data_IF_075911344249
#
_entry.id   IF_075911344249
#
_cell.length_a   1.000
_cell.length_b   1.000
_cell.length_c   1.000
_cell.angle_alpha   90.00
_cell.angle_beta   90.00
_cell.angle_gamma   90.00
#
_symmetry.space_group_name_H-M   'P 1'
#
loop_
_entity.id
_entity.type
_entity.pdbx_description
1 polymer ?
#
# COMPACT_ATOMS: atom_id res chain seq x y z
N UNK A 1 27.29 -19.77 -7.45
CA UNK A 1 27.30 -19.66 -5.95
C UNK A 1 26.32 -19.57 -5.64
N UNK A 2 25.37 -20.64 -5.00
CA UNK A 2 24.24 -19.93 -4.52
C UNK A 2 24.21 -20.00 -2.86
N UNK A 3 23.18 -18.75 -2.29
CA UNK A 3 23.29 -18.11 -0.80
C UNK A 3 22.31 -18.63 -0.16
N UNK A 4 23.08 -19.41 0.91
CA UNK A 4 22.79 -20.63 1.66
C UNK A 4 21.56 -19.60 2.57
N UNK A 5 20.49 -20.52 2.62
CA UNK A 5 19.03 -19.98 3.81
C UNK A 5 19.70 -20.33 5.35
N UNK A 6 19.19 -19.28 5.87
CA UNK A 6 19.26 -18.81 7.56
C UNK A 6 18.00 -19.79 7.94
N UNK A 7 17.85 -20.74 9.03
CA UNK A 7 16.88 -20.89 9.56
C UNK A 7 16.83 -20.04 11.10
N UNK A 8 15.85 -19.48 11.22
CA UNK A 8 15.20 -19.14 12.76
C UNK A 8 14.51 -19.92 13.15
N UNK A 9 14.74 -20.39 14.53
CA UNK A 9 13.97 -21.29 15.50
C UNK A 9 13.61 -20.43 16.48
N UNK A 10 12.45 -20.55 17.08
CA UNK A 10 11.72 -19.57 18.42
C UNK A 10 11.52 -21.06 19.44
N UNK A 11 11.14 -20.79 20.67
CA UNK A 11 10.92 -21.07 21.43
C UNK A 11 9.70 -21.58 22.10
N UNK A 12 9.46 -23.37 22.13
CA UNK A 12 8.16 -23.47 22.95
C UNK A 12 8.28 -22.77 24.19
N UNK A 13 7.69 -22.21 24.76
CA UNK A 13 6.88 -21.56 26.14
C UNK A 13 6.66 -20.20 25.74
N UNK A 14 5.58 -20.06 24.42
CA UNK A 14 4.31 -18.98 24.56
C UNK A 14 3.16 -19.62 24.02
N UNK A 15 3.00 -20.55 23.33
CA UNK A 15 1.03 -21.25 23.49
C UNK A 15 0.59 -22.15 24.24
N UNK A 16 0.27 -21.56 25.60
CA UNK A 16 -0.80 -22.57 26.69
C UNK A 16 -2.46 -21.23 27.13
N UNK A 17 -2.22 -20.22 26.10
CA UNK A 17 -3.03 -18.91 26.81
C UNK A 17 -3.64 -18.61 25.70
N UNK A 18 -4.45 -19.47 24.71
CA UNK A 18 -5.57 -18.72 23.58
C UNK A 18 -6.86 -18.96 24.15
N UNK A 19 -7.50 -19.92 24.62
CA UNK A 19 -8.94 -20.79 25.28
C UNK A 19 -9.85 -19.91 26.13
N UNK A 20 -8.95 -18.55 26.75
CA UNK A 20 -10.11 -17.53 27.60
C UNK A 20 -10.01 -16.61 27.60
N UNK A 21 -9.62 -16.02 26.07
CA UNK A 21 -10.10 -14.52 25.76
C UNK A 21 -11.28 -14.38 24.90
N UNK A 22 -12.12 -15.37 25.22
CA UNK A 22 -13.84 -14.18 25.46
C UNK A 22 -13.59 -14.33 26.93
N UNK A 23 -13.69 -13.90 27.58
CA UNK A 23 -13.79 -13.91 29.24
C UNK A 23 -12.58 -13.82 30.43
N UNK A 24 -11.75 -12.97 30.76
CA UNK A 24 -10.94 -12.53 31.61
C UNK A 24 -10.11 -13.83 32.44
N UNK A 25 -8.88 -13.57 31.74
CA UNK A 25 -7.43 -13.45 32.47
C UNK A 25 -6.46 -14.20 32.20
N UNK A 26 -4.78 -14.01 32.35
CA UNK A 26 -3.74 -13.82 32.97
C UNK A 26 -2.69 -15.14 32.27
N UNK A 27 -1.48 -15.39 32.29
CA UNK A 27 -0.48 -15.73 32.22
C UNK A 27 -0.08 -16.44 31.22
N UNK A 28 1.43 -16.65 30.56
CA UNK A 28 2.65 -17.83 30.26
C UNK A 28 2.65 -18.85 29.87
N UNK A 29 2.79 -19.32 28.63
CA UNK A 29 3.21 -20.63 28.12
C UNK A 29 3.49 -20.73 26.56
N UNK A 30 4.51 -22.05 25.98
CA UNK A 30 4.53 -22.54 24.79
C UNK A 30 4.49 -21.92 23.04
N UNK A 31 5.18 -21.52 22.27
CA UNK A 31 5.27 -21.47 20.74
C UNK A 31 5.97 -22.18 19.90
N UNK A 32 5.06 -23.35 19.42
CA UNK A 32 5.55 -24.23 18.23
C UNK A 32 5.67 -23.64 17.02
N UNK A 33 6.99 -24.07 16.65
CA UNK A 33 7.50 -23.93 15.17
C UNK A 33 7.26 -24.56 14.22
N UNK A 34 7.30 -24.20 13.05
CA UNK A 34 6.83 -24.84 11.87
C UNK A 34 7.77 -25.82 11.86
N UNK A 35 9.32 -25.93 11.65
CA UNK A 35 9.89 -27.22 11.57
C UNK A 35 9.92 -28.24 12.11
N UNK A 36 9.05 -28.47 13.23
CA UNK A 36 8.14 -29.24 14.11
C UNK A 36 7.18 -30.31 13.28
N UNK A 37 6.15 -29.71 12.85
CA UNK A 37 5.05 -29.60 12.46
C UNK A 37 5.47 -30.72 10.99
N UNK A 38 6.25 -29.90 10.26
CA UNK A 38 7.06 -30.31 9.12
C UNK A 38 7.71 -31.91 9.38
N UNK A 39 8.36 -32.16 10.48
CA UNK A 39 9.31 -33.46 10.96
C UNK A 39 8.67 -34.25 10.97
N UNK A 40 7.58 -34.47 12.19
CA UNK A 40 6.34 -35.33 12.33
C UNK A 40 5.40 -35.90 10.87
N UNK A 41 5.18 -34.95 10.01
CA UNK A 41 4.79 -35.88 9.05
C UNK A 41 5.52 -36.06 7.86
N UNK A 42 6.65 -35.82 7.40
CA UNK A 42 7.65 -36.92 7.09
C UNK A 42 7.68 -38.35 7.86
N UNK A 43 7.79 -38.51 8.90
CA UNK A 43 7.85 -39.94 9.39
C UNK A 43 7.01 -40.39 9.50
N UNK A 44 5.31 -39.99 8.88
CA UNK A 44 4.27 -40.40 8.78
C UNK A 44 3.98 -40.89 7.05
N UNK A 45 4.65 -40.31 6.67
CA UNK A 45 4.64 -40.95 4.67
C UNK A 45 5.96 -41.54 3.91
N UNK A 46 5.58 -42.22 4.31
CA UNK A 46 6.32 -43.36 3.08
C UNK A 46 5.81 -43.24 1.94
N UNK A 47 6.46 -41.91 1.03
CA UNK A 47 6.30 -42.14 -0.38
C UNK A 47 7.44 -41.86 -0.92
N UNK A 48 8.27 -42.86 -1.73
CA UNK A 48 9.55 -42.18 -2.57
C UNK A 48 8.62 -42.19 -3.79
N UNK A 49 9.46 -41.06 -4.78
CA UNK A 49 8.89 -40.07 -5.92
C UNK A 49 8.15 -38.83 -5.98
N UNK A 50 8.92 -38.02 -5.21
CA UNK A 50 8.74 -36.44 -5.63
C UNK A 50 10.18 -36.00 -5.04
N UNK A 51 10.37 -34.65 -6.01
CA UNK A 51 11.57 -34.23 -5.67
C UNK A 51 12.07 -33.57 -4.35
N UNK A 52 12.95 -33.28 -3.89
CA UNK A 52 12.72 -32.67 -2.18
C UNK A 52 12.16 -31.41 -2.38
N UNK A 53 12.09 -30.44 -3.69
CA UNK A 53 11.54 -29.06 -3.73
C UNK A 53 9.85 -29.39 -3.78
N UNK A 54 9.54 -30.00 -4.15
CA UNK A 54 8.15 -31.09 -4.48
C UNK A 54 7.42 -31.41 -2.89
N UNK A 55 8.27 -31.49 -2.72
CA UNK A 55 7.57 -31.89 -1.28
C UNK A 55 7.85 -31.14 -0.03
N UNK A 56 8.91 -30.33 -0.11
CA UNK A 56 8.89 -28.62 0.45
C UNK A 56 7.85 -28.22 0.42
N UNK A 57 7.44 -27.85 -0.69
CA UNK A 57 6.46 -27.00 -1.12
C UNK A 57 5.27 -27.58 -0.45
N UNK A 58 4.57 -28.97 -0.48
CA UNK A 58 3.39 -29.51 -0.46
C UNK A 58 3.43 -29.63 1.17
N UNK A 59 5.06 -29.85 2.31
CA UNK A 59 5.37 -30.13 3.39
C UNK A 59 4.33 -28.76 3.50
N UNK A 60 5.24 -27.28 3.39
CA UNK A 60 4.70 -26.06 3.49
C UNK A 60 3.25 -26.06 3.59
N UNK A 61 2.96 -26.23 2.49
CA UNK A 61 0.87 -25.87 2.15
C UNK A 61 0.08 -27.37 2.96
N UNK A 62 0.78 -28.15 3.27
CA UNK A 62 -0.31 -29.28 4.68
C UNK A 62 -0.23 -28.75 6.11
N UNK A 63 1.15 -27.79 6.48
CA UNK A 63 1.54 -27.25 7.79
C UNK A 63 0.22 -26.09 7.14
N UNK A 64 0.53 -25.14 6.44
CA UNK A 64 -0.53 -24.10 6.64
C UNK A 64 -1.80 -24.08 6.14
N UNK A 65 -2.73 -25.59 6.15
CA UNK A 65 -3.97 -26.11 5.98
C UNK A 65 -4.16 -26.11 7.49
N UNK A 66 -3.23 -26.84 7.93
CA UNK A 66 -3.78 -27.42 9.48
C UNK A 66 -3.52 -26.03 10.34
N UNK A 67 -2.51 -24.95 10.48
CA UNK A 67 -2.65 -23.55 10.70
C UNK A 67 -3.85 -23.34 10.44
N UNK A 68 -4.30 -22.91 8.97
CA UNK A 68 -5.23 -22.26 8.98
C UNK A 68 -7.16 -23.03 9.96
N UNK A 69 -6.76 -24.23 8.99
CA UNK A 69 -7.83 -24.96 10.24
C UNK A 69 -7.82 -25.01 11.81
N UNK A 70 -6.89 -24.33 12.35
CA UNK A 70 -7.18 -24.20 13.75
C UNK A 70 -7.05 -23.13 14.28
N UNK A 71 -7.22 -22.01 13.11
CA UNK A 71 -7.11 -20.36 13.35
C UNK A 71 -8.65 -19.96 13.43
N UNK A 72 -9.07 -20.46 12.49
CA UNK A 72 -10.45 -20.11 11.11
C UNK A 72 -11.32 -21.35 11.54
N UNK A 73 -11.37 -21.89 11.62
CA UNK A 73 -12.41 -23.12 11.38
C UNK A 73 -12.77 -23.07 9.80
N UNK A 74 -11.64 -23.41 9.34
CA UNK A 74 -11.76 -23.81 8.06
C UNK A 74 -11.79 -24.86 7.17
N UNK A 75 -13.09 -25.39 6.42
CA UNK A 75 -12.50 -26.43 5.49
C UNK A 75 -11.56 -26.24 4.44
N UNK A 76 -10.65 -27.11 3.83
CA UNK A 76 -10.08 -27.09 2.54
C UNK A 76 -10.36 -28.19 1.67
N UNK A 77 -11.16 -27.74 0.28
CA UNK A 77 -11.22 -28.71 -0.68
C UNK A 77 -9.96 -29.51 -1.17
N UNK A 78 -10.54 -30.16 -2.07
CA UNK A 78 -9.67 -31.46 -3.22
C UNK A 78 -8.83 -30.19 -4.55
N UNK A 79 -9.64 -28.86 -4.45
CA UNK A 79 -9.03 -27.81 -5.21
C UNK A 79 -7.97 -26.62 -4.51
N UNK A 80 -7.86 -27.50 -3.38
CA UNK A 80 -7.19 -26.74 -2.68
C UNK A 80 -7.84 -25.29 -1.89
N UNK A 81 -8.94 -25.05 -2.08
CA UNK A 81 -9.68 -23.45 -1.57
C UNK A 81 -10.32 -24.26 -0.38
N UNK A 82 -9.87 -22.93 0.52
CA UNK A 82 -10.17 -23.07 1.95
C UNK A 82 -12.08 -22.86 2.20
N UNK A 83 -12.66 -23.67 1.72
CA UNK A 83 -14.25 -23.56 1.75
C UNK A 83 -14.19 -22.52 3.56
N UNK A 84 -14.57 -20.94 3.05
CA UNK A 84 -15.05 -20.60 4.14
C UNK A 84 -13.58 -19.35 4.18
N UNK A 85 -12.61 -19.27 3.52
CA UNK A 85 -11.62 -17.99 3.04
C UNK A 85 -10.36 -17.88 3.41
N UNK A 86 -9.44 -18.33 2.18
CA UNK A 86 -8.02 -18.13 2.12
C UNK A 86 -7.78 -19.27 1.05
N UNK A 87 -7.32 -18.24 -0.14
CA UNK A 87 -6.37 -18.91 -1.22
C UNK A 87 -5.33 -19.32 -0.82
N UNK A 88 -4.85 -19.97 -0.68
CA UNK A 88 -3.80 -20.65 -0.90
C UNK A 88 -2.70 -21.09 -1.56
N UNK A 89 -2.61 -20.93 -2.53
CA UNK A 89 -2.23 -21.10 -3.82
C UNK A 89 -0.37 -20.30 -3.76
N UNK A 90 0.41 -20.74 -2.79
CA UNK A 90 1.59 -19.96 -3.26
C UNK A 90 2.07 -19.76 -4.72
N UNK A 91 1.75 -18.64 -5.37
CA UNK A 91 2.25 -18.11 -6.06
C UNK A 91 3.39 -16.94 -5.97
N UNK A 92 4.55 -17.25 -6.41
CA UNK A 92 5.26 -16.47 -5.73
C UNK A 92 5.67 -15.16 -7.15
N UNK A 93 5.23 -14.03 -6.94
CA UNK A 93 5.68 -12.91 -7.67
C UNK A 93 7.32 -12.31 -7.14
N UNK A 94 7.81 -12.82 -8.17
CA UNK A 94 9.77 -12.57 -7.71
C UNK A 94 10.04 -13.51 -6.20
N UNK A 95 10.22 -13.00 -5.12
CA UNK A 95 10.30 -13.73 -3.89
C UNK A 95 9.27 -12.85 -2.81
N UNK A 96 8.63 -12.70 -3.10
CA UNK A 96 7.29 -12.76 -2.47
C UNK A 96 5.96 -13.55 -2.47
N UNK A 97 5.49 -14.10 -1.24
CA UNK A 97 4.50 -15.10 -1.35
C UNK A 97 3.01 -14.31 -1.70
N UNK A 98 2.24 -14.67 -2.40
CA UNK A 98 1.01 -13.85 -2.59
C UNK A 98 -0.12 -15.32 -1.67
N UNK A 99 -0.65 -13.95 -1.09
CA UNK A 99 -2.36 -14.64 -0.09
C UNK A 99 -3.44 -13.84 -0.63
N UNK A 100 -4.46 -14.85 -0.82
CA UNK A 100 -5.64 -13.84 -1.17
C UNK A 100 -6.91 -14.49 -0.39
N UNK A 101 -7.09 -13.44 0.78
CA UNK A 101 -7.77 -13.50 2.02
C UNK A 101 -9.13 -12.97 1.74
N UNK A 102 -10.24 -13.33 1.70
CA UNK A 102 -11.43 -13.01 1.34
C UNK A 102 -12.11 -12.35 2.48
N UNK A 103 -12.86 -11.16 2.19
CA UNK A 103 -13.93 -10.53 2.96
C UNK A 103 -15.22 -9.97 2.22
N UNK A 104 -16.10 -9.50 3.29
CA UNK A 104 -17.18 -8.89 3.13
C UNK A 104 -17.34 -8.00 2.11
N UNK A 105 -16.25 -7.14 2.30
CA UNK A 105 -16.51 -5.78 1.49
C UNK A 105 -14.94 -5.52 1.34
N UNK A 106 -15.03 -4.56 0.05
CA UNK A 106 -13.76 -4.28 -0.31
C UNK A 106 -14.14 -2.43 -0.60
N UNK A 107 -15.62 -1.85 -0.05
CA UNK A 107 -15.55 -0.42 -0.45
C UNK A 107 -15.72 -0.26 0.94
N UNK A 108 -15.20 1.38 1.18
CA UNK A 108 -15.60 1.63 2.60
C UNK A 108 -15.67 3.36 1.93
N UNK A 109 -16.87 3.63 2.52
CA UNK A 109 -17.27 4.88 2.05
C UNK A 109 -16.99 5.87 3.14
N UNK A 110 -16.63 5.70 3.98
CA UNK A 110 -16.23 6.46 5.54
C UNK A 110 -14.68 6.42 5.25
N UNK A 111 -13.98 6.40 4.32
CA UNK A 111 -12.43 6.50 4.12
C UNK A 111 -11.84 8.24 4.49
N UNK A 112 -10.91 7.15 5.39
CA UNK A 112 -9.83 8.64 6.19
C UNK A 112 -9.25 9.11 4.70
N UNK A 113 -9.09 8.70 3.51
CA UNK A 113 -8.51 9.38 2.45
C UNK A 113 -9.32 10.62 2.20
N UNK A 114 -11.02 10.81 2.48
CA UNK A 114 -11.71 11.81 2.43
C UNK A 114 -11.18 13.43 2.94
N UNK A 115 -10.37 13.26 4.23
CA UNK A 115 -9.63 14.26 4.90
C UNK A 115 -8.28 14.62 4.26
N UNK A 116 -7.86 14.13 3.14
CA UNK A 116 -6.88 13.93 2.80
C UNK A 116 -6.72 14.67 1.09
N UNK A 117 -8.63 14.82 1.12
CA UNK A 117 -8.88 15.49 -0.57
C UNK A 117 -8.57 14.33 -1.28
N UNK A 118 -8.21 13.42 -1.06
CA UNK A 118 -7.85 11.53 -1.92
C UNK A 118 -9.22 11.51 -2.67
N UNK A 119 -10.05 11.84 -2.12
CA UNK A 119 -11.62 11.11 -2.69
C UNK A 119 -13.14 11.85 -2.43
N UNK A 120 -13.99 11.91 -2.18
CA UNK A 120 -15.20 12.71 -2.18
C UNK A 120 -16.28 11.59 -1.73
N UNK A 121 -16.07 9.85 -2.36
CA UNK A 121 -16.86 9.14 -2.11
C UNK A 121 -16.38 7.77 -0.80
N UNK A 122 -15.19 8.09 -0.95
CA UNK A 122 -14.14 6.62 -0.17
C UNK A 122 -13.41 6.10 -1.42
N UNK A 123 -13.18 4.42 -0.76
CA UNK A 123 -12.35 4.22 -1.45
C UNK A 123 -12.49 2.92 -1.67
N UNK A 124 -12.11 1.67 -2.62
CA UNK A 124 -11.68 0.72 -2.83
C UNK A 124 -10.46 -0.13 -2.85
N UNK A 125 -10.71 -1.41 -1.84
CA UNK A 125 -9.55 -1.81 -1.65
C UNK A 125 -9.18 -3.38 -1.92
N UNK A 126 -8.61 -3.28 -2.79
CA UNK A 126 -8.05 -4.39 -3.44
C UNK A 126 -7.17 -5.57 -2.94
N UNK A 127 -6.64 -5.04 -1.48
CA UNK A 127 -5.62 -5.60 -0.62
C UNK A 127 -5.12 -5.16 0.41
N UNK A 128 -4.25 -5.83 1.12
CA UNK A 128 -3.59 -5.43 2.41
C UNK A 128 -2.29 -5.41 2.47
N UNK A 129 -1.29 -5.85 1.41
CA UNK A 129 0.27 -5.90 1.72
C UNK A 129 0.22 -6.21 0.06
N UNK A 130 1.48 -5.00 -0.10
CA UNK A 130 1.99 -4.73 -1.69
C UNK A 130 2.38 -5.38 -2.56
N UNK A 131 2.82 -5.81 -3.56
CA UNK A 131 3.73 -6.49 -4.70
C UNK A 131 4.96 -5.31 -4.51
N UNK A 132 4.91 -4.07 -4.34
CA UNK A 132 5.95 -2.98 -3.82
C UNK A 132 6.77 -3.17 -2.42
N UNK A 133 7.81 -2.82 -2.33
CA UNK A 133 8.57 -3.09 -1.00
C UNK A 133 9.41 -1.46 -0.60
N UNK A 134 8.65 -0.65 -0.93
CA UNK A 134 9.21 0.50 -0.53
C UNK A 134 9.30 0.58 0.78
N UNK A 135 10.65 1.27 1.62
CA UNK A 135 11.28 0.34 2.94
C UNK A 135 10.62 2.30 3.94
N UNK A 136 10.00 3.26 3.73
CA UNK A 136 9.10 4.11 4.00
C UNK A 136 7.40 3.85 3.87
N UNK A 137 6.99 2.82 3.16
CA UNK A 137 5.98 2.58 3.30
C UNK A 137 4.71 2.70 4.91
N UNK A 138 4.07 3.21 4.59
CA UNK A 138 3.47 3.67 5.90
C UNK A 138 2.15 2.55 6.11
N UNK A 139 1.80 1.49 5.10
CA UNK A 139 0.55 0.56 5.22
C UNK A 139 1.10 -0.51 6.11
N UNK A 140 2.16 -1.01 6.44
CA UNK A 140 2.55 -1.87 7.77
C UNK A 140 1.64 -0.86 8.86
N UNK A 141 2.20 0.29 9.46
CA UNK A 141 1.31 0.69 10.23
C UNK A 141 -0.13 0.92 10.05
N UNK A 142 -0.43 1.17 8.88
CA UNK A 142 -1.98 1.74 8.79
C UNK A 142 -2.43 0.30 8.70
N UNK A 143 -2.48 -0.53 8.60
CA UNK A 143 -2.92 -2.32 8.79
C UNK A 143 -2.62 -2.84 9.38
N UNK A 144 -1.98 -2.38 10.44
CA UNK A 144 -1.22 -3.16 11.71
C UNK A 144 -2.24 -3.94 12.56
N UNK A 145 -3.60 -3.11 12.88
CA UNK A 145 -4.59 -3.76 13.73
C UNK A 145 -6.03 -4.00 12.80
N UNK A 146 -5.49 -4.47 11.44
CA UNK A 146 -6.06 -4.66 10.18
C UNK A 146 -6.28 -6.44 10.69
N UNK A 147 -7.83 -7.12 10.82
CA UNK A 147 -7.88 -8.40 10.74
C UNK A 147 -7.27 -9.25 9.51
N UNK A 148 -7.08 -8.67 8.59
CA UNK A 148 -6.71 -9.42 7.20
C UNK A 148 -5.20 -9.71 7.56
N UNK A 149 -4.32 -8.62 8.17
CA UNK A 149 -2.64 -8.76 8.34
C UNK A 149 -2.49 -9.92 9.64
N UNK A 150 -3.29 -9.90 10.49
CA UNK A 150 -3.11 -11.29 11.44
C UNK A 150 -2.63 -12.71 10.96
N UNK A 151 -2.64 -13.12 9.41
CA UNK A 151 -2.05 -13.59 8.96
C UNK A 151 -0.67 -13.84 8.74
N UNK A 152 -0.08 -12.68 9.31
CA UNK A 152 1.38 -12.44 8.22
C UNK A 152 1.96 -12.60 10.35
N UNK A 153 1.05 -12.81 11.05
CA UNK A 153 1.87 -13.05 12.68
C UNK A 153 1.56 -14.38 12.79
N UNK A 154 0.51 -15.59 12.27
CA UNK A 154 0.59 -16.88 12.01
C UNK A 154 1.84 -17.64 11.19
N UNK A 155 1.89 -16.48 10.27
CA UNK A 155 2.76 -17.44 9.34
C UNK A 155 4.67 -16.79 9.59
N UNK A 156 5.20 -15.88 10.55
CA UNK A 156 5.67 -15.35 11.22
C UNK A 156 6.46 -14.33 9.97
N UNK A 157 5.76 -14.16 9.06
CA UNK A 157 6.02 -13.07 7.85
C UNK A 157 5.81 -11.83 7.73
N UNK A 158 7.01 -10.83 7.60
CA UNK A 158 6.70 -9.91 7.48
C UNK A 158 5.95 -8.97 6.72
N UNK A 159 5.34 -7.43 6.48
CA UNK A 159 4.22 -7.02 5.65
C UNK A 159 4.76 -7.12 3.86
N UNK A 160 6.27 -6.83 4.18
CA UNK A 160 7.17 -6.45 2.74
C UNK A 160 7.27 -7.88 2.18
N UNK A 161 6.87 -8.78 2.90
CA UNK A 161 7.47 -10.18 2.32
C UNK A 161 6.40 -11.16 1.43
N UNK A 162 5.29 -10.34 1.67
CA UNK A 162 3.94 -11.11 1.44
C UNK A 162 3.00 -10.08 0.28
N UNK A 163 2.22 -10.91 -0.61
CA UNK A 163 0.90 -9.52 -1.02
C UNK A 163 -0.13 -10.04 -0.64
N UNK A 164 -1.18 -9.52 -0.10
CA UNK A 164 -1.88 -9.99 0.71
C UNK A 164 -3.30 -9.08 -0.65
N UNK A 165 -4.09 -10.02 -1.43
CA UNK A 165 -5.06 -9.55 -1.88
C UNK A 165 -6.31 -9.72 -1.55
N UNK A 166 -7.52 -8.99 -1.89
CA UNK A 166 -8.51 -9.69 -2.00
C UNK A 166 -8.91 -11.14 -2.72
N UNK A 167 -9.62 -12.23 -2.25
CA UNK A 167 -10.10 -12.96 -3.27
C UNK A 167 -11.10 -12.31 -3.86
N UNK A 168 -11.16 -12.75 -5.51
CA UNK A 168 -12.43 -12.57 -5.83
C UNK A 168 -12.90 -10.61 -5.30
N UNK A 169 -12.05 -9.90 -5.60
CA UNK A 169 -12.78 -8.54 -5.46
C UNK A 169 -13.57 -7.79 -6.59
N UNK A 170 -13.24 -8.48 -7.64
CA UNK A 170 -14.47 -7.81 -8.85
C UNK A 170 -15.88 -8.03 -8.48
N UNK A 171 -16.25 -9.33 -8.21
CA UNK A 171 -17.20 -9.62 -7.78
C UNK A 171 -17.77 -9.26 -6.41
N UNK A 172 -16.80 -8.97 -5.50
CA UNK A 172 -17.50 -8.49 -4.12
C UNK A 172 -18.02 -6.82 -4.44
N UNK A 173 -17.43 -6.11 -5.06
CA UNK A 173 -17.33 -5.02 -5.64
C UNK A 173 -18.55 -4.77 -6.47
N UNK A 174 -19.09 -5.49 -7.37
CA UNK A 174 -20.14 -5.49 -8.32
C UNK A 174 -21.46 -5.72 -6.90
N UNK A 175 -21.39 -7.23 -6.34
CA UNK A 175 -22.53 -7.26 -5.23
C UNK A 175 -22.60 -5.93 -3.92
N UNK A 176 -21.42 -4.98 -4.31
CA UNK A 176 -21.51 -3.93 -3.28
C UNK A 176 -22.04 -2.72 -3.65
N UNK A 177 -21.97 -2.62 -4.94
CA UNK A 177 -22.63 -1.50 -6.12
C UNK A 177 -23.83 -1.87 -6.41
N UNK A 178 -24.60 -3.21 -6.33
CA UNK A 178 -25.77 -3.25 -6.47
C UNK A 178 -27.00 -3.63 -5.67
N UNK A 179 -27.94 -3.52 -5.72
CA UNK A 179 -29.15 -3.64 -4.74
C UNK A 179 -29.27 -5.29 -4.99
N UNK A 180 -30.10 -5.78 -3.79
CA UNK A 180 -30.59 -7.47 -4.27
C UNK A 180 -31.50 -7.50 -5.37
N UNK A 181 -32.01 -7.18 -6.51
CA UNK A 181 -32.37 -7.26 -7.47
C UNK A 181 -31.31 -7.04 -9.03
N UNK A 182 -29.83 -6.52 -8.67
CA UNK A 182 -28.83 -6.25 -9.42
C UNK A 182 -28.56 -4.87 -9.72
N UNK A 183 -30.06 -4.64 -9.24
CA UNK A 183 -30.00 -2.52 -9.66
C UNK A 183 -28.73 -1.46 -8.93
N UNK A 184 -28.13 -0.58 -10.09
CA UNK A 184 -27.16 0.50 -9.13
C UNK A 184 -27.82 0.84 -7.78
N UNK A 185 -26.77 0.93 -6.66
CA UNK A 185 -27.19 1.49 -5.58
C UNK A 185 -27.21 2.73 -5.58
N UNK A 186 -26.25 3.06 -6.23
CA UNK A 186 -25.54 4.91 -6.34
C UNK A 186 -25.63 5.46 -7.67
N UNK A 187 -27.05 5.02 -7.99
CA UNK A 187 -27.50 5.85 -9.53
C UNK A 187 -27.49 7.33 -9.64
N UNK A 188 -28.07 8.07 -8.38
CA UNK A 188 -27.55 9.53 -8.41
C UNK A 188 -26.44 10.30 -7.80
N UNK A 189 -25.97 9.46 -7.27
CA UNK A 189 -24.54 9.89 -6.36
C UNK A 189 -23.12 9.95 -7.66
N UNK A 190 -22.90 10.97 -7.20
CA UNK A 190 -21.60 11.73 -7.93
C UNK A 190 -20.49 12.39 -7.32
N UNK A 191 -19.21 11.55 -7.76
CA UNK A 191 -17.68 12.35 -7.13
C UNK A 191 -16.78 11.14 -6.98
N UNK A 192 -15.94 11.04 -6.24
CA UNK A 192 -14.54 10.66 -6.66
C UNK A 192 -13.92 9.33 -5.55
N UNK A 193 -13.94 7.75 -6.38
CA UNK A 193 -13.71 7.28 -5.54
C UNK A 193 -12.24 7.17 -5.73
N UNK A 194 -11.09 6.17 -4.71
CA UNK A 194 -9.73 6.37 -4.39
C UNK A 194 -10.28 4.48 -5.06
N UNK A 195 -8.79 4.17 -6.04
CA UNK A 195 -8.40 2.86 -6.34
C UNK A 195 -7.51 2.16 -5.40
N UNK A 196 -7.76 1.28 -4.68
CA UNK A 196 -6.90 0.30 -3.68
C UNK A 196 -5.47 1.40 -3.25
N UNK A 197 -5.78 3.02 -2.43
CA UNK A 197 -4.89 3.83 -1.80
C UNK A 197 -3.77 3.11 -0.55
N UNK A 198 -3.83 1.84 -0.27
CA UNK A 198 -3.59 0.86 0.75
C UNK A 198 -2.69 -0.01 0.01
N UNK A 199 -2.70 -0.31 -1.38
CA UNK A 199 -1.38 -1.19 -2.17
C UNK A 199 -1.70 -0.60 -3.70
N UNK A 200 -0.40 -0.83 -4.44
CA UNK A 200 -0.61 -0.05 -5.92
C UNK A 200 -1.43 -1.39 -6.71
N UNK A 201 -2.40 -0.73 -7.19
CA UNK A 201 -3.56 -1.17 -7.94
C UNK A 201 -2.39 -2.01 -9.25
N UNK A 202 -1.49 -1.36 -9.61
CA UNK A 202 -0.91 -1.66 -10.95
C UNK A 202 0.76 -2.04 -10.87
N UNK A 203 0.81 -2.66 -9.98
CA UNK A 203 2.34 -3.01 -9.74
C UNK A 203 2.53 -3.92 -10.91
N UNK A 204 1.60 -4.98 -11.34
CA UNK A 204 2.16 -6.18 -12.28
C UNK A 204 0.50 -5.92 -13.46
N UNK A 205 0.97 -6.73 -14.77
CA UNK A 205 -0.09 -7.05 -15.15
C UNK A 205 -1.23 -7.82 -14.70
N UNK A 206 -1.42 -8.34 -13.30
CA UNK A 206 -2.63 -8.94 -13.40
C UNK A 206 -3.40 -8.11 -12.58
N UNK A 207 -2.77 -7.76 -10.99
CA UNK A 207 -3.16 -6.18 -10.95
C UNK A 207 -3.75 -5.19 -11.33
N UNK A 208 -3.12 -4.96 -12.47
CA UNK A 208 -4.03 -4.12 -13.93
C UNK A 208 -5.39 -3.90 -14.44
N UNK A 209 -5.18 -5.84 -14.87
CA UNK A 209 -6.28 -6.34 -15.25
C UNK A 209 -7.47 -6.33 -13.88
N UNK A 210 -7.04 -6.89 -12.93
CA UNK A 210 -7.93 -6.71 -11.72
C UNK A 210 -8.71 -5.32 -11.56
N UNK A 211 -7.53 -4.54 -11.69
CA UNK A 211 -8.05 -3.05 -11.66
C UNK A 211 -8.67 -2.23 -12.38
N UNK A 212 -8.72 -3.09 -13.57
CA UNK A 212 -9.54 -2.43 -14.53
C UNK A 212 -10.60 -3.09 -14.63
N UNK A 213 -11.03 -3.97 -14.73
CA UNK A 213 -12.38 -4.98 -14.38
C UNK A 213 -13.32 -4.29 -13.33
N UNK A 214 -12.40 -3.61 -12.50
CA UNK A 214 -12.98 -3.23 -10.83
C UNK A 214 -13.64 -1.93 -11.63
N UNK A 215 -12.37 -1.17 -12.48
CA UNK A 215 -12.83 0.00 -12.75
C UNK A 215 -13.95 0.09 -13.88
N UNK A 216 -14.54 -1.33 -14.73
CA UNK A 216 -15.90 -1.10 -15.50
C UNK A 216 -16.96 -1.32 -14.41
N UNK A 217 -16.54 -2.24 -13.22
CA UNK A 217 -17.93 -2.10 -12.50
C UNK A 217 -18.21 -1.00 -11.96
N UNK A 218 -17.41 -0.18 -11.62
CA UNK A 218 -17.64 1.19 -10.86
C UNK A 218 -18.62 2.12 -12.36
N UNK A 219 -17.83 2.25 -13.43
CA UNK A 219 -18.42 2.57 -14.65
C UNK A 219 -19.65 2.61 -15.45
N UNK A 220 -20.02 1.16 -14.68
CA UNK A 220 -21.32 0.71 -15.21
C UNK A 220 -22.69 0.62 -14.41
N UNK A 221 -22.11 0.37 -12.98
CA UNK A 221 -23.28 0.86 -11.90
C UNK A 221 -22.88 1.79 -11.04
N UNK A 222 -22.70 3.25 -11.71
CA UNK A 222 -22.42 4.81 -10.52
C UNK A 222 -21.76 5.41 -11.33
N UNK A 223 -22.06 6.59 -10.94
CA UNK A 223 -21.68 7.75 -11.87
C UNK A 223 -19.93 8.97 -11.26
N UNK A 224 -19.56 7.82 -10.09
CA UNK A 224 -18.29 8.04 -9.47
C UNK A 224 -17.34 8.28 -10.92
N UNK A 225 -16.41 9.29 -10.38
CA UNK A 225 -14.80 9.31 -11.16
C UNK A 225 -13.83 8.35 -10.63
N UNK A 226 -13.14 7.56 -11.07
CA UNK A 226 -12.43 6.79 -10.32
C UNK A 226 -11.01 7.65 -10.20
N UNK A 227 -10.35 7.97 -9.58
CA UNK A 227 -9.35 8.08 -9.14
C UNK A 227 -8.11 7.24 -8.44
N UNK A 228 -7.02 7.21 -9.37
CA UNK A 228 -5.67 6.01 -9.90
C UNK A 228 -4.53 6.66 -8.51
N UNK A 229 -3.72 5.70 -7.95
CA UNK A 229 -2.90 6.38 -7.69
C UNK A 229 -1.47 5.27 -8.16
N UNK A 230 -1.00 5.25 -8.65
CA UNK A 230 0.59 3.82 -8.75
C UNK A 230 1.55 4.73 -8.79
N UNK A 231 2.64 3.97 -8.37
CA UNK A 231 3.97 3.71 -8.83
C UNK A 231 4.60 2.88 -9.95
N UNK A 232 3.65 2.84 -10.86
CA UNK A 232 3.97 2.28 -12.19
C UNK A 232 3.68 2.51 -13.10
N UNK A 233 4.28 2.33 -14.54
CA UNK A 233 3.96 2.60 -15.67
C UNK A 233 3.46 1.88 -16.49
N UNK A 234 2.71 0.96 -15.55
CA UNK A 234 1.79 0.16 -16.11
C UNK A 234 0.51 1.19 -16.39
N UNK A 235 0.19 2.46 -16.07
CA UNK A 235 -0.72 3.23 -15.66
C UNK A 235 -1.61 3.59 -16.91
N UNK A 236 -0.04 3.76 -18.22
CA UNK A 236 -0.23 4.10 -19.40
C UNK A 236 -1.41 2.83 -20.57
N UNK A 237 -0.59 1.45 -19.84
CA UNK A 237 -1.67 0.66 -20.28
C UNK A 237 -2.83 0.23 -20.20
N UNK A 238 -2.68 0.49 -18.70
CA UNK A 238 -4.41 0.95 -18.14
C UNK A 238 -4.87 2.07 -19.08
N UNK A 239 -4.90 2.98 -19.38
CA UNK A 239 -5.38 3.80 -20.03
C UNK A 239 -5.99 3.49 -21.66
N UNK A 240 -4.97 2.98 -22.01
CA UNK A 240 -5.39 2.37 -23.47
C UNK A 240 -6.53 1.62 -23.76
N UNK A 241 -6.88 0.37 -22.24
CA UNK A 241 -7.99 -0.01 -22.21
C UNK A 241 -8.83 0.17 -21.38
N UNK A 242 -9.28 1.78 -21.31
CA UNK A 242 -10.16 2.03 -20.61
C UNK A 242 -11.18 2.59 -22.30
N UNK A 243 -12.18 2.52 -22.27
CA UNK A 243 -13.40 2.66 -23.14
C UNK A 243 -13.54 4.02 -23.26
N UNK A 244 -13.74 4.97 -24.66
CA UNK A 244 -13.75 6.15 -24.63
C UNK A 244 -14.86 7.27 -24.30
N UNK A 245 -15.73 6.37 -23.94
CA UNK A 245 -16.81 7.07 -23.62
C UNK A 245 -16.97 6.95 -22.15
N UNK A 246 -15.72 6.17 -21.15
CA UNK A 246 -15.40 6.43 -19.80
C UNK A 246 -14.42 7.25 -19.30
N UNK A 247 -13.47 8.09 -20.38
CA UNK A 247 -12.11 8.40 -20.01
C UNK A 247 -11.69 9.67 -19.61
N UNK A 248 -13.41 10.04 -19.73
CA UNK A 248 -13.69 11.68 -19.05
C UNK A 248 -13.68 11.53 -17.35
N UNK A 249 -13.94 10.12 -16.97
CA UNK A 249 -14.30 10.04 -15.40
C UNK A 249 -13.11 9.17 -15.09
N UNK A 250 -12.38 8.74 -15.22
CA UNK A 250 -10.68 8.47 -14.99
C UNK A 250 -9.51 9.76 -14.73
N UNK A 251 -9.13 9.82 -12.94
CA UNK A 251 -7.82 10.62 -13.10
C UNK A 251 -6.88 9.81 -12.84
N UNK A 252 -5.72 10.14 -13.48
CA UNK A 252 -4.55 8.94 -13.59
C UNK A 252 -3.79 9.99 -13.11
N UNK A 253 -3.25 9.05 -11.63
CA UNK A 253 -2.15 9.63 -10.73
C UNK A 253 -1.09 8.76 -10.49
N UNK A 254 0.35 9.74 -10.54
CA UNK A 254 1.68 9.06 -10.18
C UNK A 254 2.03 9.22 -9.18
N UNK A 255 2.57 8.67 -8.47
CA UNK A 255 3.64 8.85 -6.64
C UNK A 255 5.05 9.40 -7.28
N UNK A 256 5.38 10.06 -7.37
CA UNK A 256 6.71 10.45 -7.42
C UNK A 256 7.64 11.24 -6.11
N UNK A 257 8.26 10.50 -5.25
CA UNK A 257 8.99 10.97 -3.87
C UNK A 257 10.17 11.33 -4.35
N UNK A 258 11.02 11.10 -5.53
CA UNK A 258 12.57 11.52 -5.54
C UNK A 258 12.63 11.57 -7.56
N UNK A 259 13.42 12.55 -8.19
CA UNK A 259 13.25 12.51 -9.40
C UNK A 259 14.82 11.88 -9.80
N UNK A 260 15.53 10.96 -8.95
CA UNK A 260 16.70 10.38 -8.77
C UNK A 260 16.19 8.96 -9.00
N UNK A 261 17.02 7.91 -10.35
CA UNK A 261 16.06 6.65 -10.12
C UNK A 261 17.34 5.49 -9.20
N UNK A 262 18.57 5.92 -8.96
CA UNK A 262 19.13 5.64 -8.11
C UNK A 262 19.17 5.46 -6.81
N UNK A 263 18.16 6.77 -5.97
CA UNK A 263 17.25 6.93 -4.97
C UNK A 263 16.65 6.21 -4.55
N UNK A 264 15.76 5.62 -5.81
CA UNK A 264 14.58 5.31 -6.03
C UNK A 264 14.12 3.51 -6.10
N UNK A 265 15.85 3.06 -6.55
CA UNK A 265 15.77 2.02 -6.77
C UNK A 265 16.03 1.18 -5.30
N UNK A 266 16.80 2.02 -4.44
CA UNK A 266 17.02 1.81 -3.16
C UNK A 266 15.60 1.65 -2.32
N UNK A 267 14.61 3.09 -2.39
CA UNK A 267 13.98 2.90 -1.48
C UNK A 267 12.26 2.49 -1.79
N UNK A 268 12.30 2.51 -2.99
CA UNK A 268 10.75 2.38 -3.58
C UNK A 268 11.37 0.42 -4.46
N UNK A 269 11.53 -0.33 -4.05
CA UNK A 269 11.83 -1.72 -4.28
C UNK A 269 11.11 -2.08 -4.79
N UNK A 270 11.37 -3.05 -6.37
CA UNK A 270 10.11 -3.43 -7.26
C UNK A 270 9.25 -2.70 -7.85
N UNK A 271 9.47 -1.09 -8.02
CA UNK A 271 8.20 -0.26 -8.31
C UNK A 271 8.92 0.20 -9.96
N UNK A 272 8.49 1.02 -10.84
CA UNK A 272 8.93 1.72 -12.00
C UNK A 272 9.94 2.63 -11.56
N UNK A 273 10.94 3.09 -12.40
CA UNK A 273 11.91 4.16 -11.76
C UNK A 273 11.35 5.27 -12.22
N UNK A 274 11.61 6.92 -11.89
CA UNK A 274 10.95 8.37 -11.65
C UNK A 274 10.80 8.20 -13.40
N UNK A 275 12.39 8.03 -13.76
CA UNK A 275 12.18 8.53 -15.04
C UNK A 275 11.08 8.09 -16.01
N UNK A 276 10.87 6.75 -15.70
CA UNK A 276 9.51 5.92 -16.49
C UNK A 276 7.93 6.77 -16.23
N UNK A 277 8.06 6.88 -14.78
CA UNK A 277 6.76 7.24 -14.25
C UNK A 277 6.49 8.98 -15.04
N UNK A 278 7.57 9.81 -15.06
CA UNK A 278 7.38 10.84 -15.31
C UNK A 278 7.49 10.62 -16.96
N UNK A 279 7.74 9.92 -17.81
CA UNK A 279 7.75 9.78 -19.09
C UNK A 279 6.34 9.51 -19.53
N UNK A 280 5.75 8.45 -18.28
CA UNK A 280 4.47 8.13 -18.62
C UNK A 280 3.32 9.01 -18.24
N UNK A 281 3.41 9.94 -17.07
CA UNK A 281 2.69 11.26 -16.44
C UNK A 281 2.30 12.05 -17.92
N UNK A 282 3.43 12.47 -18.92
CA UNK A 282 3.75 13.19 -19.88
C UNK A 282 2.87 12.56 -21.02
N UNK A 283 2.81 11.33 -21.18
CA UNK A 283 1.94 10.72 -22.15
C UNK A 283 0.63 11.19 -22.74
N UNK A 284 0.51 10.78 -20.98
CA UNK A 284 -1.11 10.79 -20.53
C UNK A 284 -1.67 12.39 -20.94
N UNK A 285 -0.76 13.27 -20.02
CA UNK A 285 -0.85 14.66 -20.20
C UNK A 285 -1.68 15.35 -22.08
N UNK A 286 -0.24 14.57 -22.65
CA UNK A 286 -0.15 14.83 -24.21
C UNK A 286 -1.72 14.80 -25.31
N UNK A 287 -1.87 13.67 -24.07
CA UNK A 287 -3.73 13.20 -24.80
C UNK A 287 -4.55 13.78 -24.09
N UNK A 288 -4.83 14.69 -23.06
CA UNK A 288 -5.91 15.53 -22.70
C UNK A 288 -6.51 15.10 -21.81
N UNK A 289 -5.63 13.67 -20.95
CA UNK A 289 -6.17 13.15 -20.01
C UNK A 289 -6.28 13.48 -18.42
N UNK A 290 -7.15 13.63 -17.74
CA UNK A 290 -7.47 13.96 -16.45
C UNK A 290 -6.24 13.38 -15.46
N UNK A 291 -5.63 14.42 -14.97
CA UNK A 291 -4.36 13.87 -14.16
C UNK A 291 -4.45 14.72 -13.38
N UNK A 292 -3.36 14.05 -11.89
CA UNK A 292 -2.96 14.54 -10.64
C UNK A 292 -1.55 13.91 -9.88
N UNK A 293 -1.30 14.60 -9.50
CA UNK A 293 0.11 14.34 -8.50
C UNK A 293 0.57 13.84 -7.58
N UNK A 294 1.03 12.93 -6.98
CA UNK A 294 1.13 12.57 -5.32
C UNK A 294 2.94 12.64 -5.42
N UNK A 295 3.66 13.80 -4.49
CA UNK A 295 4.70 13.58 -4.41
C UNK A 295 4.85 13.43 -2.60
N UNK A 296 4.56 11.66 -2.66
CA UNK A 296 4.50 11.37 -1.21
C UNK A 296 6.03 10.14 -1.14
N UNK A 297 6.46 9.71 -0.02
CA UNK A 297 6.78 10.98 0.41
C UNK A 297 8.30 11.39 0.26
N UNK A 298 8.40 13.21 -0.40
CA UNK A 298 9.36 14.02 -0.84
C UNK A 298 10.69 13.17 0.20
N UNK A 299 11.94 12.81 0.00
CA UNK A 299 13.30 12.64 0.76
C UNK A 299 13.66 14.17 1.38
N UNK A 300 14.39 14.50 1.90
CA UNK A 300 14.63 15.30 2.17
C UNK A 300 15.92 16.21 1.20
N UNK A 301 16.16 17.21 0.81
CA UNK A 301 16.74 17.58 0.06
C UNK A 301 17.53 19.27 0.46
N UNK A 302 19.08 18.90 -0.67
CA UNK A 302 19.98 19.93 -0.09
C UNK A 302 20.01 21.35 -0.40
N UNK A 303 18.34 21.16 -1.27
CA UNK A 303 18.19 22.91 -2.11
C UNK A 303 16.51 22.13 -2.39
N UNK A 304 15.78 22.58 -1.63
CA UNK A 304 14.16 22.38 -1.90
C UNK A 304 13.80 23.16 -2.87
N UNK A 305 14.01 24.22 -2.73
CA UNK A 305 13.75 25.16 -4.26
C UNK A 305 14.29 24.72 -5.68
N UNK A 306 15.46 24.72 -5.90
CA UNK A 306 16.17 23.72 -6.93
C UNK A 306 15.17 22.44 -6.98
N UNK A 307 14.88 21.59 -6.29
CA UNK A 307 14.09 20.28 -6.08
C UNK A 307 12.73 20.37 -7.21
N UNK A 308 12.15 21.86 -6.10
CA UNK A 308 10.65 22.01 -6.59
C UNK A 308 10.59 22.86 -8.01
N UNK A 309 11.15 23.60 -8.38
CA UNK A 309 11.50 23.68 -9.76
C UNK A 309 11.39 22.83 -10.82
N UNK A 310 12.43 21.86 -10.49
CA UNK A 310 12.21 20.75 -11.24
C UNK A 310 11.48 19.68 -11.53
N UNK A 311 11.00 19.72 -10.40
CA UNK A 311 9.61 18.74 -10.25
C UNK A 311 8.74 19.74 -10.61
N UNK A 312 8.44 20.52 -10.43
CA UNK A 312 6.92 21.87 -11.28
C UNK A 312 7.47 21.37 -12.77
N UNK A 313 8.61 22.07 -13.66
CA UNK A 313 9.04 21.62 -14.70
C UNK A 313 8.64 20.14 -15.31
N UNK A 314 9.10 19.16 -14.50
CA UNK A 314 8.60 17.49 -15.22
C UNK A 314 7.59 17.07 -15.46
N UNK A 315 7.10 17.82 -14.20
CA UNK A 315 5.43 16.93 -14.38
C UNK A 315 3.77 17.60 -14.72
N UNK A 316 4.49 19.26 -14.93
CA UNK A 316 3.52 19.97 -15.93
C UNK A 316 1.93 20.54 -14.58
N UNK A 317 2.39 20.78 -13.70
CA UNK A 317 1.08 20.88 -12.76
C UNK A 317 0.20 21.63 -12.97
N UNK A 318 0.52 22.59 -14.18
CA UNK A 318 -1.01 23.11 -15.31
C UNK A 318 -1.66 22.71 -15.74
N UNK A 319 -1.27 21.29 -15.88
CA UNK A 319 -2.31 20.23 -16.50
C UNK A 319 -2.60 19.21 -15.67
N UNK A 320 -2.93 19.21 -14.03
CA UNK A 320 -3.00 18.39 -13.15
C UNK A 320 -4.32 18.90 -12.27
N UNK A 321 -5.39 18.14 -12.35
CA UNK A 321 -6.45 18.92 -11.19
C UNK A 321 -6.51 19.14 -9.69
N UNK A 322 -4.95 18.28 -9.40
CA UNK A 322 -4.42 18.86 -7.99
C UNK A 322 -3.20 18.17 -8.16
N UNK A 323 -2.42 18.49 -6.92
CA UNK A 323 -0.63 18.20 -6.56
C UNK A 323 -0.98 17.66 -5.13
N UNK A 324 -0.15 16.67 -5.00
CA UNK A 324 0.08 16.39 -3.04
C UNK A 324 1.27 16.48 -2.58
N UNK A 325 2.01 17.15 -1.74
CA UNK A 325 3.26 16.97 -1.12
C UNK A 325 3.39 16.19 -0.26
N UNK A 326 4.48 15.41 0.28
CA UNK A 326 4.50 15.29 1.40
C UNK A 326 6.26 15.01 2.17
N UNK A 327 6.25 15.09 3.13
CA UNK A 327 7.63 15.20 3.70
C UNK A 327 7.46 13.95 4.45
N UNK A 328 8.39 12.89 4.48
CA UNK A 328 8.52 11.65 4.93
C UNK A 328 8.33 11.67 6.32
N UNK A 329 7.29 11.24 7.01
CA UNK A 329 6.93 11.49 8.95
C UNK A 329 7.76 10.69 9.35
N UNK A 330 7.78 11.54 10.54
CA UNK A 330 8.44 10.76 11.75
C UNK A 330 7.75 9.51 12.39
N UNK A 331 7.24 8.57 11.76
CA UNK A 331 6.69 7.34 12.07
C UNK A 331 6.72 6.14 11.79
N UNK A 332 7.06 5.49 12.83
CA UNK A 332 7.55 3.94 12.72
C UNK A 332 8.79 3.73 12.32
N UNK A 333 9.49 2.23 11.97
CA UNK A 333 10.39 2.45 11.52
C UNK A 333 10.80 2.68 10.04
N UNK A 334 10.02 3.72 9.45
CA UNK A 334 10.40 4.22 7.90
C UNK A 334 11.44 4.68 7.58
N UNK A 335 11.73 5.79 8.64
CA UNK A 335 13.00 7.03 8.83
C UNK A 335 14.42 5.77 8.70
N UNK A 336 14.15 5.36 10.23
CA UNK A 336 14.98 4.10 10.11
C UNK A 336 15.61 3.26 9.25
N UNK A 337 14.62 2.31 8.42
CA UNK A 337 14.68 1.51 7.48
C UNK A 337 15.21 2.55 5.92
N UNK A 338 14.91 3.62 5.61
CA UNK A 338 15.37 4.45 4.81
C UNK A 338 16.67 5.10 4.64
N UNK A 339 16.70 5.31 5.94
CA UNK A 339 18.49 5.43 6.34
C UNK A 339 19.32 3.98 6.18
N UNK A 340 18.83 3.19 6.64
CA UNK A 340 19.90 1.89 6.63
C UNK A 340 20.01 1.54 5.29
N UNK A 341 19.28 1.88 4.35
CA UNK A 341 18.74 1.09 3.10
C UNK A 341 19.83 2.09 2.11
N UNK A 342 19.94 3.44 2.67
CA UNK A 342 20.82 4.19 1.72
C UNK A 342 22.03 3.99 2.03
N UNK A 343 22.37 3.92 3.78
CA UNK A 343 23.87 3.40 3.59
C UNK A 343 24.63 2.36 3.17
N UNK A 344 23.48 1.50 3.35
CA UNK A 344 23.80 -0.08 2.60
C UNK A 344 24.57 0.09 1.00
N UNK A 345 23.69 1.40 -0.03
CA UNK A 345 23.56 1.66 -1.13
C UNK A 345 24.44 2.89 -1.05
N UNK A 346 25.72 2.77 -0.28
CA UNK A 346 26.65 4.03 -0.78
C UNK A 346 25.76 5.89 -0.49
N UNK A 347 24.17 5.62 -0.91
CA UNK A 347 23.85 7.15 -1.01
C UNK A 347 24.12 8.23 0.67
N UNK A 348 25.35 8.03 0.88
CA UNK A 348 25.28 8.75 2.09
C UNK A 348 25.06 10.20 2.41
N UNK A 349 25.19 11.08 1.47
CA UNK A 349 24.82 12.56 1.59
C UNK A 349 23.04 12.38 1.88
N UNK A 350 22.17 11.40 0.84
CA UNK A 350 20.93 11.54 1.32
C UNK A 350 20.45 10.89 2.65
N UNK A 351 21.48 9.49 3.33
CA UNK A 351 21.26 9.02 4.33
C UNK A 351 21.44 10.35 5.51
N UNK A 352 22.86 10.82 5.33
CA UNK A 352 23.35 11.95 6.52
C UNK A 352 22.34 13.02 6.38
N UNK A 353 21.68 13.53 5.22
CA UNK A 353 20.62 14.88 4.99
C UNK A 353 19.44 14.27 6.23
N UNK A 354 19.02 12.33 5.58
CA UNK A 354 17.68 12.24 6.60
C UNK A 354 18.03 12.11 7.71
N UNK A 355 19.14 11.33 7.98
CA UNK A 355 19.78 11.77 9.72
C UNK A 355 19.70 12.46 10.45
N UNK A 356 20.21 13.92 9.58
CA UNK A 356 20.14 15.25 10.61
C UNK A 356 18.91 15.81 10.83
N UNK A 357 17.79 15.62 9.66
CA UNK A 357 16.61 16.62 9.95
C UNK A 357 15.79 15.25 10.54
N UNK A 358 15.87 14.53 11.03
CA UNK A 358 15.07 13.35 11.81
C UNK A 358 15.60 13.10 13.29
N UNK A 359 16.25 14.02 13.54
CA UNK A 359 17.31 14.17 15.01
C UNK A 359 16.25 14.19 16.35
N UNK A 360 15.43 15.34 15.67
CA UNK A 360 14.15 15.81 16.44
C UNK A 360 13.23 16.27 15.99
N UNK A 361 12.00 16.32 16.58
CA UNK A 361 10.38 16.77 16.06
C UNK A 361 11.08 18.54 15.21
N UNK A 362 11.26 19.11 15.59
CA UNK A 362 12.03 20.64 15.75
C UNK A 362 12.75 20.87 14.58
N UNK A 363 13.72 19.84 14.32
CA UNK A 363 14.66 19.78 13.13
C UNK A 363 13.86 19.39 11.89
N UNK A 364 13.08 18.26 12.07
CA UNK A 364 12.16 17.32 11.23
C UNK A 364 11.29 18.81 10.50
N UNK A 365 10.76 19.80 11.43
CA UNK A 365 9.57 20.79 11.46
C UNK A 365 10.25 21.55 10.54
N UNK A 366 11.44 22.40 11.07
CA UNK A 366 11.97 23.59 10.82
C UNK A 366 13.09 23.86 9.31
N UNK A 367 13.54 21.76 9.78
CA UNK A 367 14.73 21.89 8.60
C UNK A 367 14.33 21.18 7.15
N UNK A 368 13.32 20.79 7.62
CA UNK A 368 12.55 19.58 6.36
C UNK A 368 10.99 19.72 5.88
N UNK A 369 10.44 20.03 6.48
CA UNK A 369 8.55 19.71 6.76
C UNK A 369 8.09 21.37 5.91
N UNK A 370 8.66 22.10 6.95
CA UNK A 370 8.56 23.85 6.19
C UNK A 370 9.35 24.27 5.35
N UNK A 371 10.77 24.02 5.11
CA UNK A 371 11.29 23.93 3.55
C UNK A 371 10.81 23.85 2.42
N UNK A 372 10.17 22.50 2.81
CA UNK A 372 9.54 21.74 1.56
C UNK A 372 8.68 22.34 1.07
N UNK A 373 7.24 22.12 2.09
CA UNK A 373 6.08 22.75 1.83
C UNK A 373 6.53 24.80 1.21
N UNK A 374 7.15 24.84 1.36
CA UNK A 374 7.53 26.72 0.96
C UNK A 374 8.02 26.63 -0.02
N UNK A 375 8.82 25.83 -0.37
CA UNK A 375 9.61 25.51 -1.99
C UNK A 375 8.59 25.05 -3.19
N UNK A 376 7.95 24.03 -2.66
CA UNK A 376 6.81 23.53 -3.36
C UNK A 376 5.87 24.65 -3.54
N UNK A 377 4.87 25.36 -2.52
CA UNK A 377 4.00 26.55 -2.36
C UNK A 377 4.18 27.60 -3.40
N UNK A 378 5.66 28.05 -3.25
CA UNK A 378 6.06 28.82 -4.57
C UNK A 378 6.27 28.77 -6.12
N UNK A 379 6.18 27.75 -6.49
CA UNK A 379 6.13 26.77 -7.56
C UNK A 379 4.64 26.13 -8.78
N UNK A 380 3.96 25.89 -7.17
CA UNK A 380 2.68 25.07 -7.16
C UNK A 380 1.72 26.39 -7.06
N UNK A 381 0.60 26.05 -7.73
CA UNK A 381 -0.65 26.95 -7.51
C UNK A 381 -1.52 26.72 -6.49
N UNK A 382 -1.49 27.57 -5.37
CA UNK A 382 -2.14 27.65 -4.36
C UNK A 382 -3.42 26.72 -4.48
N UNK A 383 -4.35 26.96 -5.34
CA UNK A 383 -5.71 26.17 -5.50
C UNK A 383 -5.67 24.62 -5.95
N UNK A 384 -4.39 24.47 -6.47
CA UNK A 384 -3.90 23.16 -6.78
C UNK A 384 -3.10 22.35 -5.69
N UNK A 385 -2.53 22.46 -5.15
CA UNK A 385 -1.77 22.33 -3.96
C UNK A 385 -2.11 21.60 -2.56
N UNK A 386 -2.22 20.57 -2.23
CA UNK A 386 -2.63 19.51 -1.31
C UNK A 386 -1.51 19.25 -0.46
N UNK A 387 -0.63 19.60 0.08
CA UNK A 387 0.44 19.57 1.28
C UNK A 387 -0.37 18.87 2.20
N UNK A 388 0.24 17.58 2.56
CA UNK A 388 -0.26 16.73 3.50
C UNK A 388 0.40 17.16 4.90
N UNK A 389 0.21 17.53 6.17
CA UNK A 389 0.60 17.38 7.08
C UNK A 389 0.09 16.81 8.28
N UNK A 390 0.74 16.60 9.64
CA UNK A 390 0.11 15.97 10.56
C UNK A 390 1.39 16.68 11.80
N UNK A 391 0.82 17.89 12.02
CA UNK A 391 1.73 18.81 12.79
C UNK A 391 1.48 17.87 14.31
N UNK A 392 2.62 18.35 14.70
CA UNK A 392 2.45 18.48 16.03
C UNK A 392 1.09 19.69 17.07
N UNK A 393 1.07 19.61 18.31
CA UNK A 393 0.06 20.39 18.85
C UNK A 393 0.50 21.91 18.48
N UNK A 394 1.94 22.02 19.18
CA UNK A 394 2.61 23.20 19.50
C UNK A 394 2.87 24.00 17.53
N UNK A 395 2.47 23.45 16.22
CA UNK A 395 2.77 23.51 15.51
C UNK A 395 1.21 24.06 14.88
N UNK A 396 0.12 23.28 15.22
CA UNK A 396 -1.14 23.29 14.47
C UNK A 396 -1.31 24.82 13.79
N UNK A 397 -1.29 25.65 14.78
CA UNK A 397 -1.79 26.99 14.09
C UNK A 397 -0.74 27.72 13.06
N UNK A 398 0.35 27.53 13.11
CA UNK A 398 1.69 28.14 12.09
C UNK A 398 0.45 27.46 10.78
N UNK A 399 0.60 25.98 10.59
CA UNK A 399 0.28 25.30 9.62
C UNK A 399 -1.43 25.37 9.13
N UNK A 400 -2.55 25.89 10.17
CA UNK A 400 -4.31 26.64 9.42
C UNK A 400 -3.82 27.91 9.15
N UNK A 401 -3.03 28.29 9.55
CA UNK A 401 -2.73 29.67 8.62
C UNK A 401 -2.34 29.70 7.09
N UNK A 402 -2.06 28.26 7.04
CA UNK A 402 -1.19 28.27 5.40
C UNK A 402 -2.32 27.21 4.77
N UNK A 403 -3.27 27.04 4.57
CA UNK A 403 -4.40 26.76 4.46
C UNK A 403 -4.69 27.52 3.17
N UNK A 404 -4.99 28.35 2.87
CA UNK A 404 -4.77 29.31 1.53
C UNK A 404 -3.94 28.92 0.74
N UNK A 405 -2.71 28.58 1.22
CA UNK A 405 -1.55 28.29 0.09
C UNK A 405 -1.32 26.71 0.12
N UNK A 406 -2.45 26.13 0.43
CA UNK A 406 -2.44 24.85 -0.09
C UNK A 406 -2.05 23.70 0.93
N UNK A 407 -2.13 23.94 2.39
CA UNK A 407 -1.59 22.88 3.36
C UNK A 407 -3.08 22.46 3.69
N UNK A 408 -3.12 20.87 4.10
CA UNK A 408 -4.12 20.36 4.41
C UNK A 408 -3.49 19.75 5.90
N UNK A 409 -3.86 20.09 7.07
CA UNK A 409 -3.73 20.00 8.18
C UNK A 409 -4.70 18.46 8.98
N UNK A 410 -4.08 17.57 8.92
CA UNK A 410 -4.31 16.02 9.25
C UNK A 410 -4.27 15.78 11.02
N UNK A 411 -5.17 14.98 11.01
CA UNK A 411 -5.02 14.30 12.60
C UNK A 411 -5.79 15.09 14.02
N UNK A 412 -6.86 15.52 12.99
CA UNK A 412 -7.82 15.87 14.56
C UNK A 412 -8.14 15.08 15.25
N UNK A 413 -7.79 14.52 16.58
CA UNK A 413 -8.97 14.46 17.59
C UNK A 413 -10.27 14.85 17.26
N UNK A 414 -11.06 14.11 16.98
CA UNK A 414 -12.65 14.12 16.83
C UNK A 414 -12.63 14.51 18.12
N UNK A 415 -13.22 15.70 18.77
CA UNK A 415 -13.55 16.14 19.82
C UNK A 415 -14.85 15.29 20.31
N UNK A 416 -15.13 14.27 21.06
CA UNK A 416 -15.77 14.01 20.93
C UNK A 416 -17.23 14.66 21.73
N UNK A 417 -17.95 14.68 21.29
CA UNK A 417 -19.31 15.42 21.98
C UNK A 417 -19.99 14.46 22.17
#
# INVERSE_FOLDING_TARGET
MTPKTRRFLLDPKSIKAWSDVFVRRNDDSPGIHIDELVARYVSDTNSETLSQDAKSSELLYTAMKKAIKSTWDLEVDENNIVKGSVCLKPIFMGEKMILSIPTATILNIASGFNDKDLTTRGSITGGTACAFTCVYCSSPTMMSRSMHTRILRVLNVKHSEVILRRFEPVKILRMQLSDKKGLPRYKDDNGVVILSPIVDPLANMELMEESFQMILAIMELTNWDVRILTKSMLIKKLATKIPDEYRHRIIYGLSIGTLDDRISRVVEKLTSPPRLRMKAYRELQRQGLRTYSMHCPILPQSDYSAFAEKLAAEMNWQADELVWGEALNLRGDSVKNTIAALEKAELHDEANLLARVSRSRVMWETQYNRPLFEALASVCPPEKLRYLVYPAPEYRDYWLGLRDRGAVVLGEEKMDD
#
